data_IF_740839302431
#
_entry.id   IF_740839302431
#
_cell.length_a   1.000
_cell.length_b   1.000
_cell.length_c   1.000
_cell.angle_alpha   90.00
_cell.angle_beta   90.00
_cell.angle_gamma   90.00
#
_symmetry.space_group_name_H-M   'P 1'
#
loop_
_entity.id
_entity.type
_entity.pdbx_description
1 polymer ?
#
# COMPACT_ATOMS: atom_id res chain seq x y z
N UNK A 1 6.89 -13.17 -44.01
CA UNK A 1 8.13 -12.63 -43.08
C UNK A 1 7.36 -11.22 -42.50
N UNK A 2 6.47 -11.54 -41.27
CA UNK A 2 5.45 -10.55 -41.08
C UNK A 2 6.19 -10.23 -39.60
N UNK A 3 6.69 -9.22 -39.33
CA UNK A 3 6.98 -7.90 -38.03
C UNK A 3 5.70 -7.96 -37.37
N UNK A 4 5.28 -8.43 -36.36
CA UNK A 4 4.27 -7.53 -35.23
C UNK A 4 5.13 -5.68 -35.16
N UNK A 5 4.10 -4.96 -35.22
CA UNK A 5 3.95 -3.47 -35.06
C UNK A 5 4.43 -3.55 -33.90
N UNK A 6 5.06 -3.29 -32.82
CA UNK A 6 4.59 -3.10 -31.34
C UNK A 6 3.34 -1.84 -30.95
N UNK A 7 2.49 -1.75 -30.94
CA UNK A 7 1.59 -0.28 -30.21
C UNK A 7 2.57 0.56 -29.93
N UNK A 8 2.94 1.73 -29.82
CA UNK A 8 3.71 2.80 -29.52
C UNK A 8 2.23 3.70 -28.20
N UNK A 9 2.75 3.23 -27.07
CA UNK A 9 1.88 3.90 -26.31
C UNK A 9 2.16 5.50 -26.23
N UNK A 10 0.27 6.00 -26.48
CA UNK A 10 0.38 7.30 -26.66
C UNK A 10 0.96 8.24 -25.26
N UNK A 11 1.80 9.51 -25.69
CA UNK A 11 2.01 10.47 -24.55
C UNK A 11 1.02 10.66 -23.58
N UNK A 12 1.70 10.03 -21.89
CA UNK A 12 0.74 10.66 -21.14
C UNK A 12 0.71 11.86 -20.61
N UNK A 13 -0.23 12.76 -20.43
CA UNK A 13 -0.18 14.20 -19.97
C UNK A 13 0.39 14.18 -18.47
N UNK A 14 1.54 15.10 -17.81
CA UNK A 14 2.43 15.40 -17.32
C UNK A 14 1.14 15.20 -15.68
N UNK A 15 1.02 13.67 -15.32
CA UNK A 15 0.22 13.91 -13.84
C UNK A 15 1.14 14.16 -12.73
N UNK A 16 2.03 15.17 -12.13
CA UNK A 16 2.91 15.49 -11.99
C UNK A 16 2.04 16.26 -10.56
N UNK A 17 0.63 16.78 -11.01
CA UNK A 17 -0.07 17.17 -10.15
C UNK A 17 -1.51 16.50 -9.54
N UNK A 18 -1.73 15.86 -10.44
CA UNK A 18 -3.26 14.91 -9.68
C UNK A 18 -2.70 14.56 -8.52
N UNK A 19 -4.13 14.68 -7.98
CA UNK A 19 -4.41 13.98 -6.55
C UNK A 19 -4.73 13.07 -6.77
N UNK A 20 -4.03 12.09 -5.78
CA UNK A 20 -4.51 10.67 -5.44
C UNK A 20 -5.85 10.40 -5.91
N UNK A 21 -6.70 10.61 -5.09
CA UNK A 21 -7.89 10.33 -4.91
C UNK A 21 -8.47 10.27 -6.69
N UNK A 22 -8.01 11.34 -7.36
CA UNK A 22 -8.65 11.12 -9.01
C UNK A 22 -7.88 10.38 -9.73
N UNK A 23 -6.45 10.08 -9.13
CA UNK A 23 -6.31 9.13 -9.48
C UNK A 23 -6.52 7.78 -10.04
N UNK A 24 -7.28 7.11 -8.61
CA UNK A 24 -7.73 6.20 -8.36
C UNK A 24 -9.08 6.38 -8.43
N UNK A 25 -9.66 7.34 -8.70
CA UNK A 25 -11.09 7.60 -9.39
C UNK A 25 -11.16 7.22 -10.83
N UNK A 26 -10.01 7.68 -11.38
CA UNK A 26 -9.96 7.32 -12.70
C UNK A 26 -9.66 5.93 -13.52
N UNK A 27 -8.89 5.50 -11.98
CA UNK A 27 -8.87 3.70 -12.14
C UNK A 27 -10.02 2.72 -12.48
N UNK A 28 -11.27 3.34 -11.46
CA UNK A 28 -12.64 2.96 -10.95
C UNK A 28 -13.05 3.27 -12.46
N UNK A 29 -13.10 4.52 -12.97
CA UNK A 29 -13.89 4.56 -14.31
C UNK A 29 -13.69 3.57 -15.07
N UNK A 30 -12.19 3.52 -15.46
CA UNK A 30 -11.61 2.84 -16.45
C UNK A 30 -12.02 1.07 -16.23
N UNK A 31 -12.00 0.58 -15.20
CA UNK A 31 -12.90 -0.71 -14.82
C UNK A 31 -14.23 -0.44 -15.13
N UNK A 32 -14.68 0.23 -14.62
CA UNK A 32 -16.10 0.57 -15.40
C UNK A 32 -16.40 0.56 -16.59
N UNK A 33 -15.32 0.94 -17.41
CA UNK A 33 -15.29 0.95 -18.91
C UNK A 33 -15.30 -0.24 -19.59
N UNK A 34 -14.14 -1.11 -19.13
CA UNK A 34 -13.46 -1.97 -19.63
C UNK A 34 -13.67 -4.00 -19.36
N UNK A 35 -13.95 -3.65 -17.86
CA UNK A 35 -14.22 -5.04 -17.35
C UNK A 35 -15.59 -5.79 -17.60
N UNK A 36 -15.83 -7.12 -17.69
CA UNK A 36 -17.19 -7.83 -17.62
C UNK A 36 -17.29 -7.48 -16.46
N UNK A 37 -19.15 -6.97 -16.41
CA UNK A 37 -19.85 -6.88 -15.19
C UNK A 37 -19.34 -7.75 -13.60
N UNK A 38 -19.78 -9.01 -14.44
CA UNK A 38 -19.29 -10.08 -13.09
C UNK A 38 -18.17 -9.78 -12.69
N UNK A 39 -16.84 -9.27 -13.08
CA UNK A 39 -15.81 -9.61 -12.53
C UNK A 39 -15.50 -8.02 -11.88
N UNK A 40 -16.10 -6.81 -12.59
CA UNK A 40 -16.67 -5.55 -11.94
C UNK A 40 -17.53 -5.74 -10.84
N UNK A 41 -18.28 -6.28 -10.46
CA UNK A 41 -19.18 -6.92 -9.19
C UNK A 41 -18.53 -7.34 -8.22
N UNK A 42 -17.82 -8.12 -8.33
CA UNK A 42 -16.66 -9.04 -7.25
C UNK A 42 -15.75 -8.07 -6.85
N UNK A 43 -15.10 -7.08 -7.64
CA UNK A 43 -14.07 -6.33 -7.15
C UNK A 43 -15.16 -4.77 -6.34
N UNK A 44 -16.10 -4.74 -6.78
CA UNK A 44 -16.69 -2.99 -6.33
C UNK A 44 -17.40 -4.27 -4.68
N UNK A 45 -18.05 -5.13 -4.74
CA UNK A 45 -19.01 -5.64 -3.65
C UNK A 45 -17.95 -5.90 -2.29
N UNK A 46 -16.35 -6.92 -2.84
CA UNK A 46 -15.39 -6.80 -1.72
C UNK A 46 -14.93 -5.90 -1.14
N UNK A 47 -14.74 -4.13 -1.75
CA UNK A 47 -14.78 -2.73 -1.44
C UNK A 47 -15.86 -2.35 -0.44
N UNK A 48 -16.91 -2.42 -1.05
CA UNK A 48 -18.05 -2.05 -0.31
C UNK A 48 -18.29 -3.21 1.38
N UNK A 49 -18.15 -4.71 0.82
CA UNK A 49 -18.03 -5.04 2.37
C UNK A 49 -17.25 -4.98 3.45
N UNK A 50 -15.75 -4.49 2.78
CA UNK A 50 -14.65 -3.94 3.30
C UNK A 50 -15.24 -2.82 4.49
N UNK A 51 -15.87 -1.89 3.55
CA UNK A 51 -16.24 -0.90 4.48
C UNK A 51 -17.35 -0.85 5.36
N UNK A 52 -18.54 -1.47 5.31
CA UNK A 52 -19.66 -1.94 5.71
C UNK A 52 -18.83 -2.54 7.11
N UNK A 53 -17.87 -3.45 7.31
CA UNK A 53 -17.50 -4.12 8.03
C UNK A 53 -16.44 -3.72 8.90
N UNK A 54 -16.24 -2.51 8.44
CA UNK A 54 -14.44 -1.97 9.11
C UNK A 54 -14.66 -1.11 11.06
N UNK A 55 -14.46 -2.18 11.19
CA UNK A 55 -14.42 -1.80 12.67
C UNK A 55 -13.46 -1.45 13.46
N UNK A 56 -13.46 0.17 13.44
CA UNK A 56 -12.47 1.36 13.89
C UNK A 56 -12.09 1.19 15.09
N UNK A 57 -12.71 0.09 16.03
CA UNK A 57 -11.68 -0.07 17.37
C UNK A 57 -11.26 -1.10 17.42
N UNK A 58 -11.19 -2.01 16.76
CA UNK A 58 -10.43 -3.37 16.59
C UNK A 58 -9.03 -3.18 15.43
N UNK A 59 -9.04 -1.60 15.06
CA UNK A 59 -7.62 -1.08 14.34
C UNK A 59 -6.86 -0.69 15.85
N UNK A 60 -5.47 -0.28 14.88
CA UNK A 60 -4.35 0.38 16.34
C UNK A 60 -5.12 2.02 16.20
N UNK A 61 -4.78 3.02 17.19
CA UNK A 61 -5.26 3.82 17.05
C UNK A 61 -4.54 4.91 17.37
N UNK A 62 -4.96 6.58 17.13
CA UNK A 62 -3.95 7.52 17.59
C UNK A 62 -3.56 7.54 19.36
N UNK A 63 -2.09 7.30 19.81
CA UNK A 63 -1.87 6.62 20.83
C UNK A 63 -1.19 5.70 21.62
N UNK A 64 -1.60 4.99 20.89
CA UNK A 64 -1.09 3.09 20.65
C UNK A 64 0.29 3.44 20.62
N UNK A 65 1.12 2.38 21.62
CA UNK A 65 2.64 2.26 20.95
C UNK A 65 2.73 1.20 20.20
N UNK A 66 3.51 1.16 19.37
CA UNK A 66 3.67 -0.24 18.10
C UNK A 66 4.37 -0.62 18.97
N UNK A 67 4.27 -1.81 18.81
CA UNK A 67 5.54 -3.37 18.86
C UNK A 67 6.61 -2.87 18.39
N UNK A 68 7.87 -3.72 19.21
CA UNK A 68 9.04 -3.82 18.61
C UNK A 68 8.64 -4.59 17.13
N UNK A 69 9.48 -4.10 16.17
CA UNK A 69 9.56 -5.25 15.07
C UNK A 69 11.34 -4.52 14.09
N UNK A 70 11.38 -5.90 13.50
CA UNK A 70 11.97 -5.80 12.65
C UNK A 70 11.97 -6.45 11.17
N UNK A 71 12.05 -5.59 10.09
CA UNK A 71 11.62 -6.38 8.77
C UNK A 71 12.73 -6.28 7.72
N UNK A 72 12.83 -7.44 6.91
CA UNK A 72 13.76 -7.38 5.98
C UNK A 72 13.30 -6.49 4.67
N UNK A 73 14.13 -5.27 4.28
CA UNK A 73 14.02 -4.42 3.16
C UNK A 73 14.77 -5.39 1.73
N UNK A 74 14.12 -4.81 0.56
CA UNK A 74 14.44 -5.86 -0.43
C UNK A 74 15.88 -5.73 -0.92
N UNK A 75 16.81 -4.41 -0.55
CA UNK A 75 18.32 -4.61 -0.51
C UNK A 75 18.75 -5.59 0.32
N UNK A 76 18.46 -5.92 1.21
CA UNK A 76 18.80 -7.29 2.16
C UNK A 76 18.68 -6.41 3.31
N UNK A 77 18.72 -5.32 3.40
CA UNK A 77 19.09 -4.34 4.79
C UNK A 77 17.62 -5.04 6.21
N UNK A 78 18.19 -5.01 6.98
CA UNK A 78 16.93 -5.49 8.34
C UNK A 78 16.94 -3.46 8.50
N UNK A 79 15.42 -3.64 8.94
CA UNK A 79 15.09 -1.85 9.58
C UNK A 79 14.30 -2.42 10.89
N UNK A 80 14.72 -1.76 11.94
CA UNK A 80 14.31 -1.92 12.51
C UNK A 80 13.22 -1.01 13.32
N UNK A 81 12.00 -0.74 14.07
CA UNK A 81 11.56 0.41 14.46
C UNK A 81 12.27 1.36 15.51
N UNK A 82 13.14 1.09 16.53
CA UNK A 82 14.17 1.80 16.77
C UNK A 82 15.37 2.78 16.23
N UNK A 83 15.71 1.69 15.34
CA UNK A 83 16.29 2.67 13.88
C UNK A 83 15.69 4.15 13.15
N UNK A 84 14.18 3.28 12.64
CA UNK A 84 12.95 4.34 11.75
C UNK A 84 12.78 5.84 13.07
N UNK A 85 12.62 5.52 14.26
CA UNK A 85 12.69 6.47 15.14
C UNK A 85 13.73 6.67 15.66
N UNK A 86 14.89 6.61 16.00
CA UNK A 86 15.78 7.48 16.50
C UNK A 86 15.83 8.72 17.02
N UNK A 87 15.68 9.19 15.73
CA UNK A 87 15.91 11.06 15.68
C UNK A 87 14.61 11.67 14.99
N UNK A 88 13.79 10.85 15.50
CA UNK A 88 12.50 11.66 15.06
C UNK A 88 11.27 10.72 14.63
N UNK A 89 10.01 11.27 14.00
CA UNK A 89 9.19 10.11 13.37
C UNK A 89 9.02 9.22 12.42
N UNK A 90 8.85 8.62 11.95
CA UNK A 90 9.12 7.61 10.87
C UNK A 90 7.43 7.87 10.37
N UNK A 91 7.49 7.32 9.07
CA UNK A 91 6.13 7.10 8.32
C UNK A 91 5.97 5.49 7.76
N UNK A 92 5.45 5.13 7.77
CA UNK A 92 4.99 3.43 7.68
C UNK A 92 3.37 3.29 6.38
N UNK A 93 4.15 3.11 5.40
CA UNK A 93 2.59 2.85 4.08
C UNK A 93 2.71 1.27 3.74
N UNK A 94 1.48 0.44 4.33
CA UNK A 94 0.85 -0.49 4.57
C UNK A 94 0.22 -0.61 3.03
N UNK A 95 0.45 -1.58 1.69
CA UNK A 95 0.47 -2.01 0.53
C UNK A 95 -0.14 -3.57 0.26
N UNK A 96 -1.01 -3.91 -0.66
CA UNK A 96 -1.00 -5.15 -0.59
C UNK A 96 -0.07 -6.08 -1.35
N UNK A 97 0.21 -5.99 -2.23
CA UNK A 97 1.70 -6.24 -3.33
C UNK A 97 1.81 -5.85 -4.80
N UNK A 98 3.04 -5.82 -4.98
CA UNK A 98 3.61 -5.38 -6.09
C UNK A 98 2.89 -5.30 -7.48
N UNK A 99 1.82 -6.23 -8.10
CA UNK A 99 1.10 -6.55 -8.70
C UNK A 99 0.00 -5.35 -8.87
N UNK A 100 -0.28 -4.84 -7.48
CA UNK A 100 -1.91 -4.33 -7.53
C UNK A 100 -1.89 -3.21 -8.01
N UNK A 101 -2.78 -2.86 -9.12
CA UNK A 101 -3.27 -1.54 -9.92
C UNK A 101 -3.49 -0.40 -9.10
N UNK A 102 -4.11 -0.40 -7.81
CA UNK A 102 -3.73 0.71 -7.17
C UNK A 102 -2.63 1.12 -6.32
N UNK A 103 -1.97 -0.04 -6.53
CA UNK A 103 -0.82 0.63 -5.40
C UNK A 103 0.39 0.61 -5.94
N UNK A 104 0.32 0.26 -7.44
CA UNK A 104 0.87 0.92 -8.49
C UNK A 104 1.00 2.58 -9.02
N UNK A 105 -0.36 2.77 -8.64
CA UNK A 105 -0.53 4.55 -8.68
C UNK A 105 0.11 4.93 -7.33
N UNK A 106 -0.53 4.49 -6.18
CA UNK A 106 -0.57 5.12 -4.91
C UNK A 106 0.82 5.45 -4.73
N UNK A 107 1.76 4.14 -4.74
CA UNK A 107 3.24 4.48 -4.14
C UNK A 107 4.13 5.31 -5.29
N UNK A 108 3.58 5.49 -6.37
CA UNK A 108 4.47 6.38 -6.87
C UNK A 108 3.78 7.63 -7.04
N UNK A 109 2.90 7.97 -6.50
CA UNK A 109 2.14 9.39 -5.95
C UNK A 109 2.68 9.21 -4.97
N UNK A 110 3.16 8.82 -3.73
CA UNK A 110 3.73 9.18 -2.90
C UNK A 110 5.37 9.41 -3.16
N UNK A 111 5.94 8.58 -3.86
CA UNK A 111 7.52 9.22 -4.31
C UNK A 111 7.74 10.33 -4.91
N UNK A 112 6.74 10.81 -5.39
CA UNK A 112 6.63 12.58 -5.84
C UNK A 112 6.12 13.27 -4.95
N UNK A 113 5.28 13.16 -4.30
CA UNK A 113 4.44 14.00 -3.51
C UNK A 113 4.72 14.34 -1.75
N UNK A 114 4.82 12.98 -1.65
CA UNK A 114 5.18 12.74 -0.56
C UNK A 114 6.82 12.89 0.16
N UNK A 115 7.09 11.98 -0.40
CA UNK A 115 8.27 11.61 -0.28
C UNK A 115 9.62 12.64 -0.47
N UNK A 116 9.72 13.56 -0.93
CA UNK A 116 10.76 14.73 -1.02
C UNK A 116 10.41 15.73 0.18
N UNK A 117 9.11 16.03 0.93
CA UNK A 117 8.73 16.75 1.86
C UNK A 117 9.58 16.05 2.84
N UNK A 118 9.16 14.50 3.04
CA UNK A 118 10.02 14.17 4.66
C UNK A 118 11.63 13.77 4.70
N UNK A 119 11.94 13.69 3.32
CA UNK A 119 13.82 13.84 2.95
C UNK A 119 13.81 15.31 3.38
N UNK A 120 13.38 15.94 3.37
CA UNK A 120 13.25 17.69 3.60
C UNK A 120 13.73 17.70 5.33
N UNK A 121 12.94 16.89 6.10
CA UNK A 121 12.75 16.84 7.50
C UNK A 121 13.36 15.24 8.07
N UNK A 122 13.92 14.90 6.90
CA UNK A 122 15.08 13.92 7.90
C UNK A 122 13.99 12.61 8.50
N UNK A 123 12.37 12.84 7.72
CA UNK A 123 11.20 11.69 8.38
C UNK A 123 11.94 10.43 7.35
N UNK A 124 12.37 9.22 7.78
CA UNK A 124 11.99 7.95 6.87
C UNK A 124 10.59 7.54 6.47
N UNK A 125 10.57 7.11 5.60
CA UNK A 125 9.12 6.60 5.16
C UNK A 125 9.38 4.70 4.72
N UNK A 126 8.56 4.14 5.14
CA UNK A 126 8.82 2.42 4.93
C UNK A 126 7.52 1.87 4.15
N UNK A 127 7.49 1.16 3.09
CA UNK A 127 6.23 1.13 2.50
C UNK A 127 6.42 -0.94 2.68
N UNK A 128 5.32 -1.49 3.39
CA UNK A 128 5.34 -2.54 3.46
C UNK A 128 4.26 -3.77 3.02
N UNK A 129 4.54 -4.78 2.85
CA UNK A 129 3.65 -5.86 1.87
C UNK A 129 3.79 -7.14 2.78
N UNK A 130 2.93 -8.24 2.97
CA UNK A 130 3.43 -9.54 2.96
C UNK A 130 3.88 -10.29 1.76
N UNK A 131 4.16 -9.39 0.78
CA UNK A 131 4.74 -10.58 -0.61
C UNK A 131 6.01 -10.97 0.10
N UNK A 132 6.70 -11.23 -0.67
CA UNK A 132 8.00 -11.78 -0.58
C UNK A 132 8.92 -10.81 -0.82
N UNK A 133 10.35 -10.95 -0.76
CA UNK A 133 11.22 -9.61 -1.10
C UNK A 133 11.62 -10.12 -2.50
N UNK A 134 11.85 -11.00 -3.19
CA UNK A 134 11.84 -11.27 -4.44
C UNK A 134 11.11 -10.42 -5.49
N UNK A 135 9.36 -10.34 -4.83
CA UNK A 135 8.80 -9.78 -5.77
C UNK A 135 8.95 -7.85 -5.57
N UNK A 136 8.97 -7.52 -4.41
CA UNK A 136 8.90 -6.47 -3.94
C UNK A 136 10.60 -5.25 -4.79
N UNK A 137 11.36 -5.93 -4.75
CA UNK A 137 12.16 -5.68 -5.45
C UNK A 137 11.87 -5.39 -6.99
N UNK A 138 10.95 -6.18 -7.74
CA UNK A 138 10.49 -5.84 -8.59
C UNK A 138 9.65 -4.54 -8.66
N UNK A 139 9.22 -4.13 -7.96
CA UNK A 139 8.14 -3.02 -7.80
C UNK A 139 8.88 -1.70 -7.76
N UNK A 140 10.49 -1.77 -6.56
CA UNK A 140 10.98 -0.56 -6.12
C UNK A 140 12.01 -0.47 -7.47
N UNK A 141 12.31 -1.37 -8.28
CA UNK A 141 13.43 -1.13 -9.03
C UNK A 141 11.91 -0.24 -10.59
N UNK A 142 10.88 -0.94 -10.61
CA UNK A 142 10.38 -0.43 -11.57
C UNK A 142 9.87 1.20 -11.63
N UNK A 143 9.43 1.00 -10.61
CA UNK A 143 9.08 2.91 -10.20
C UNK A 143 9.87 3.79 -9.63
N UNK A 144 11.75 3.44 -9.56
CA UNK A 144 12.48 4.02 -8.97
C UNK A 144 12.38 4.68 -7.71
N UNK A 145 11.64 3.46 -6.40
CA UNK A 145 11.65 4.39 -5.40
C UNK A 145 12.83 4.93 -4.44
N UNK A 146 12.71 6.06 -3.69
CA UNK A 146 13.93 6.46 -2.98
C UNK A 146 13.48 6.09 -1.76
N UNK A 147 12.30 5.80 -1.59
CA UNK A 147 12.27 5.34 -0.13
C UNK A 147 11.94 3.67 0.15
N UNK A 148 12.13 3.03 1.13
CA UNK A 148 12.15 1.46 1.60
C UNK A 148 10.97 1.06 1.27
N UNK A 149 11.17 -0.48 0.98
CA UNK A 149 10.41 -1.23 0.97
C UNK A 149 10.73 -2.32 1.32
N UNK A 150 9.63 -3.14 2.59
CA UNK A 150 10.12 -4.09 3.13
C UNK A 150 8.90 -4.95 3.38
N UNK A 151 9.43 -6.78 3.67
CA UNK A 151 8.42 -7.66 3.83
C UNK A 151 8.00 -7.40 5.08
N UNK A 152 6.59 -7.38 5.03
CA UNK A 152 5.95 -7.70 6.51
C UNK A 152 5.54 -9.32 6.57
N UNK A 153 6.89 -9.92 6.83
CA UNK A 153 6.57 -11.18 6.78
C UNK A 153 5.10 -11.91 7.23
N UNK A 154 4.25 -12.78 6.40
CA UNK A 154 3.38 -13.62 6.84
C UNK A 154 2.05 -12.45 7.75
N UNK A 155 2.38 -11.48 7.24
CA UNK A 155 1.23 -10.20 7.58
C UNK A 155 1.66 -9.78 8.71
N UNK A 156 2.36 -10.11 9.83
CA UNK A 156 2.68 -10.10 11.41
C UNK A 156 2.42 -8.15 11.92
N UNK A 157 2.95 -7.72 11.39
CA UNK A 157 2.61 -6.46 11.85
C UNK A 157 1.47 -6.18 11.08
N UNK A 158 0.84 -6.21 10.10
CA UNK A 158 -0.45 -5.60 9.52
C UNK A 158 -1.48 -6.21 10.36
N UNK A 159 -1.34 -7.70 11.04
CA UNK A 159 -2.05 -8.15 11.92
C UNK A 159 -1.92 -7.58 13.33
N UNK A 160 -1.16 -6.92 13.96
CA UNK A 160 -0.97 -5.92 15.24
C UNK A 160 -1.81 -5.13 14.99
N UNK A 161 -1.81 -4.54 13.51
CA UNK A 161 -2.59 -3.13 13.66
C UNK A 161 -4.06 -3.25 13.19
N UNK A 162 -4.66 -4.28 13.39
CA UNK A 162 -6.02 -5.02 13.02
C UNK A 162 -6.13 -4.64 11.76
N UNK A 163 -5.25 -4.42 10.62
CA UNK A 163 -5.87 -3.98 8.97
C UNK A 163 -5.75 -4.86 8.29
N UNK A 164 -5.39 -6.23 8.66
CA UNK A 164 -6.05 -7.03 7.71
C UNK A 164 -7.23 -6.92 7.56
N UNK A 165 -7.16 -7.34 6.31
CA UNK A 165 -9.08 -8.32 5.46
C UNK A 165 -8.55 -9.64 4.89
N UNK A 166 -10.03 -10.74 4.79
CA UNK A 166 -9.59 -11.72 3.83
C UNK A 166 -10.51 -11.50 2.84
N UNK A 167 -9.71 -12.49 1.54
CA UNK A 167 -10.86 -12.45 0.40
C UNK A 167 -12.26 -12.99 1.18
N UNK A 168 -13.55 -12.22 0.27
CA UNK A 168 -14.67 -12.93 0.36
C UNK A 168 -15.00 -14.48 -0.69
N UNK A 169 -15.50 -14.87 -0.70
CA UNK A 169 -15.72 -16.51 -1.36
C UNK A 169 -15.60 -15.77 -2.71
N UNK A 170 -16.50 -14.70 -3.14
CA UNK A 170 -15.85 -14.82 -5.12
C UNK A 170 -15.08 -14.43 -5.55
N UNK A 171 -14.70 -13.41 -4.57
CA UNK A 171 -12.93 -12.96 -4.68
C UNK A 171 -11.91 -14.28 -4.95
N UNK A 172 -12.09 -15.42 -3.99
CA UNK A 172 -11.01 -16.26 -4.23
C UNK A 172 -11.70 -17.33 -5.14
N UNK A 173 -12.58 -17.38 -5.97
CA UNK A 173 -13.06 -17.87 -7.07
C UNK A 173 -12.64 -17.58 -8.46
N UNK A 174 -13.10 -16.19 -8.51
CA UNK A 174 -12.71 -15.57 -9.12
C UNK A 174 -10.92 -15.39 -9.72
N UNK A 175 -10.22 -15.55 -8.74
CA UNK A 175 -8.96 -15.50 -8.38
C UNK A 175 -8.57 -16.77 -8.97
N UNK A 176 -8.38 -17.57 -8.05
CA UNK A 176 -8.55 -19.39 -8.82
C UNK A 176 -8.85 -19.41 -10.42
N UNK A 177 -9.69 -19.33 -10.71
CA UNK A 177 -9.90 -19.01 -12.20
C UNK A 177 -9.29 -18.26 -12.88
N UNK A 178 -8.60 -17.27 -12.37
CA UNK A 178 -7.63 -16.42 -12.86
C UNK A 178 -5.97 -17.59 -12.89
N UNK A 179 -6.10 -18.31 -12.41
CA UNK A 179 -4.83 -19.06 -11.63
C UNK A 179 -3.69 -17.90 -11.09
N UNK A 180 -4.45 -16.98 -10.23
CA UNK A 180 -3.45 -15.97 -9.37
C UNK A 180 -4.24 -16.01 -8.19
N UNK A 181 -4.19 -17.24 -7.18
CA UNK A 181 -5.01 -17.28 -6.22
C UNK A 181 -3.62 -16.37 -5.00
N UNK A 182 -4.12 -15.39 -4.24
CA UNK A 182 -3.89 -14.32 -3.78
C UNK A 182 -2.36 -14.83 -2.59
N UNK A 183 -3.01 -15.80 -2.07
CA UNK A 183 -1.70 -16.43 -1.08
C UNK A 183 -0.33 -16.77 -2.26
N UNK A 184 -0.61 -17.34 -3.19
CA UNK A 184 0.51 -17.51 -4.20
C UNK A 184 1.56 -16.06 -4.88
N UNK A 185 0.84 -15.35 -5.07
CA UNK A 185 1.14 -13.95 -5.51
C UNK A 185 1.82 -13.28 -4.08
N UNK A 186 1.33 -13.33 -3.23
CA UNK A 186 1.91 -13.13 -1.85
C UNK A 186 3.15 -13.61 -1.15
N UNK A 187 2.75 -15.27 -1.45
CA UNK A 187 3.93 -16.16 -0.73
C UNK A 187 3.19 -16.64 0.68
N UNK A 188 2.51 -15.90 1.26
CA UNK A 188 2.08 -16.46 2.75
C UNK A 188 0.96 -17.49 2.55
N UNK A 189 0.49 -17.92 1.66
CA UNK A 189 -0.35 -19.42 1.31
C UNK A 189 -1.88 -18.89 2.23
N UNK A 190 -2.07 -17.95 1.89
CA UNK A 190 -3.59 -17.06 2.77
C UNK A 190 -4.01 -16.41 1.97
N UNK A 191 -5.45 -16.14 2.05
CA UNK A 191 -6.41 -15.26 1.35
C UNK A 191 -6.41 -13.52 1.89
N UNK A 192 -5.18 -13.55 3.00
CA UNK A 192 -5.17 -12.25 3.45
C UNK A 192 -4.16 -11.15 3.16
N UNK A 193 -4.72 -9.94 2.95
CA UNK A 193 -3.82 -8.59 2.81
C UNK A 193 -4.62 -7.61 3.65
N UNK A 194 -2.96 -6.40 3.80
CA UNK A 194 -3.63 -5.41 4.66
C UNK A 194 -4.65 -4.34 3.63
N UNK A 195 -5.57 -4.30 4.35
CA UNK A 195 -5.86 -2.92 4.14
C UNK A 195 -5.05 -1.46 4.41
N UNK A 196 -4.61 -0.81 2.59
CA UNK A 196 -3.74 0.18 2.43
C UNK A 196 -4.04 1.59 3.90
N UNK A 197 -2.82 1.42 4.20
CA UNK A 197 -2.52 2.43 5.53
C UNK A 197 -1.36 2.79 5.67
N UNK A 198 -1.88 4.15 6.03
CA UNK A 198 -0.33 5.32 6.01
C UNK A 198 -0.62 5.03 7.92
N UNK A 199 0.88 5.52 8.23
CA UNK A 199 0.85 5.56 9.91
C UNK A 199 1.91 6.48 9.92
N UNK A 200 2.01 7.50 11.18
CA UNK A 200 3.10 8.21 11.38
C UNK A 200 2.99 7.91 12.92
N UNK A 201 4.52 7.20 13.49
CA UNK A 201 4.91 7.04 14.66
C UNK A 201 5.92 8.10 14.92
N UNK A 202 5.71 8.28 16.33
CA UNK A 202 7.14 9.28 17.02
C UNK A 202 7.99 8.45 17.85
N UNK A 203 8.88 9.25 17.92
CA UNK A 203 10.15 8.62 18.66
C UNK A 203 10.06 7.62 19.49
N UNK A 204 8.97 8.01 20.69
CA UNK A 204 8.59 7.46 21.61
C UNK A 204 7.09 6.17 21.04
N UNK A 205 7.70 5.67 19.83
CA UNK A 205 7.10 4.89 19.40
C UNK A 205 5.62 4.48 19.55
N UNK A 206 5.31 5.86 19.54
CA UNK A 206 3.29 6.18 19.36
C UNK A 206 2.87 6.70 18.08
N UNK A 207 1.87 6.53 18.00
CA UNK A 207 1.16 6.27 16.76
C UNK A 207 0.86 7.77 16.62
N UNK A 208 0.45 8.81 15.88
CA UNK A 208 0.53 10.18 15.78
C UNK A 208 -0.33 10.10 15.04
N UNK A 209 -0.29 9.50 14.21
CA UNK A 209 -2.21 10.04 12.58
C UNK A 209 -1.57 8.50 12.68
N UNK A 210 -3.26 7.61 12.10
CA UNK A 210 -3.44 6.57 11.26
C UNK A 210 -4.49 7.00 10.22
N UNK A 211 -4.50 6.28 8.83
CA UNK A 211 -5.76 6.17 8.10
C UNK A 211 -5.46 4.70 7.65
N UNK A 212 -6.55 4.07 7.80
CA UNK A 212 -7.15 2.79 7.30
C UNK A 212 -7.70 3.11 6.33
N UNK A 213 -7.69 2.20 5.01
CA UNK A 213 -8.71 2.50 3.73
C UNK A 213 -9.43 0.75 3.54
N UNK A 214 -10.20 0.66 4.04
CA UNK A 214 -11.19 -0.58 3.73
C UNK A 214 -11.59 -0.35 2.31
N UNK A 215 -11.81 0.46 1.81
CA UNK A 215 -11.80 0.88 0.41
C UNK A 215 -10.36 1.07 -0.64
N UNK A 216 -9.68 0.51 -0.67
CA UNK A 216 -8.97 0.35 -1.27
C UNK A 216 -8.09 1.38 -2.76
N UNK A 217 -9.54 2.38 -2.73
CA UNK A 217 -9.40 3.33 -3.80
C UNK A 217 -9.38 4.49 -3.33
N UNK A 218 -9.69 4.91 -1.98
CA UNK A 218 -9.64 5.95 -1.58
C UNK A 218 -8.54 6.09 -0.19
N UNK A 219 -7.55 6.34 -0.74
CA UNK A 219 -6.56 6.67 0.33
C UNK A 219 -6.23 8.07 0.52
N UNK A 220 -5.64 8.34 1.52
CA UNK A 220 -4.68 9.72 2.30
C UNK A 220 -3.88 10.13 1.04
N UNK A 221 -4.11 11.84 0.79
CA UNK A 221 -3.18 12.46 0.06
C UNK A 221 -1.71 12.91 1.02
N UNK A 222 -0.74 13.16 0.45
CA UNK A 222 0.37 13.15 0.82
C UNK A 222 0.41 14.89 1.78
N UNK A 223 -0.85 15.51 1.62
CA UNK A 223 -0.68 16.85 2.43
C UNK A 223 -0.79 16.54 4.48
N UNK A 224 -1.72 15.75 4.17
CA UNK A 224 -2.17 15.34 5.80
C UNK A 224 -0.95 14.62 6.49
N UNK A 225 -0.03 13.70 5.89
CA UNK A 225 0.76 12.79 6.01
C UNK A 225 1.80 13.11 6.34
N UNK A 226 2.50 14.63 5.65
CA UNK A 226 3.35 15.44 5.50
C UNK A 226 2.88 16.38 6.95
N UNK A 227 1.94 16.81 6.90
CA UNK A 227 1.75 18.16 8.56
C UNK A 227 1.65 17.14 9.62
N UNK A 228 1.10 15.92 9.56
CA UNK A 228 0.86 14.82 10.46
C UNK A 228 2.54 14.31 11.20
N UNK A 229 3.60 14.26 10.22
CA UNK A 229 4.75 14.33 10.62
C UNK A 229 5.38 15.02 10.80
N UNK A 230 5.35 16.30 10.23
CA UNK A 230 5.89 17.70 10.92
C UNK A 230 5.47 17.63 12.26
N UNK A 231 4.40 17.37 12.74
CA UNK A 231 3.33 17.96 14.17
C UNK A 231 4.27 16.74 15.16
N UNK A 232 4.71 15.51 14.61
CA UNK A 232 4.99 14.54 15.65
C UNK A 232 6.94 14.57 15.90
N UNK A 233 7.19 15.15 15.12
CA UNK A 233 8.24 15.83 15.67
C UNK A 233 8.88 16.36 17.38
#
# INVERSE_FOLDING_TARGET
MNTPVTPQLAPQASTDNASLQQLLADLHAQRVATWAPEDLAVNVNQRATLVAQHNRAATAQIGDVLPDFSVQEVNGELVSLDELTATGPAVLVFFRFAGCPACNIALPYYQRALQPALQQLGIPLLALSPQRSDRLVEIKQRHQFDFRVATDRDNALARHLGILYEFDQASRDAATAKGNPIGDVTGTGTWELPKPTVLVVDQHKTIRYIDVAPDWLLRTEAEPIIQAAAAAR
#
